data_IF_991227134625
#
_entry.id   IF_991227134625
#
_cell.length_a   1.000
_cell.length_b   1.000
_cell.length_c   1.000
_cell.angle_alpha   90.00
_cell.angle_beta   90.00
_cell.angle_gamma   90.00
#
_symmetry.space_group_name_H-M   'P 1'
#
loop_
_entity.id
_entity.type
_entity.pdbx_description
1 polymer ?
#
# COMPACT_ATOMS: atom_id res chain seq x y z
N UNK A 1 8.75 -11.08 20.79
CA UNK A 1 7.02 -11.41 20.77
C UNK A 1 6.81 -10.32 20.13
N UNK A 2 6.62 -9.42 21.19
CA UNK A 2 5.09 -7.81 21.06
C UNK A 2 5.54 -7.56 19.56
N UNK A 3 6.39 -8.14 18.40
CA UNK A 3 6.51 -7.00 16.99
C UNK A 3 5.20 -8.04 16.36
N UNK A 4 4.83 -9.19 16.11
CA UNK A 4 3.70 -10.03 15.66
C UNK A 4 2.53 -9.34 16.18
N UNK A 5 2.18 -9.15 17.33
CA UNK A 5 0.81 -8.94 18.43
C UNK A 5 0.45 -7.30 17.39
N UNK A 6 1.03 -6.72 17.66
CA UNK A 6 1.10 -5.24 16.96
C UNK A 6 0.38 -5.35 15.63
N UNK A 7 1.16 -6.05 14.65
CA UNK A 7 1.09 -5.99 13.37
C UNK A 7 -0.60 -6.80 13.28
N UNK A 8 -0.53 -7.89 13.88
CA UNK A 8 -1.98 -8.81 14.41
C UNK A 8 -3.23 -7.30 14.12
N UNK A 9 -2.88 -6.34 15.24
CA UNK A 9 -4.35 -5.32 15.65
C UNK A 9 -3.84 -4.22 14.46
N UNK A 10 -2.84 -3.91 13.82
CA UNK A 10 -2.95 -3.21 12.76
C UNK A 10 -3.99 -3.59 11.64
N UNK A 11 -3.44 -5.13 11.25
CA UNK A 11 -4.12 -5.58 10.37
C UNK A 11 -6.03 -5.85 10.50
N UNK A 12 -6.01 -6.51 11.59
CA UNK A 12 -7.53 -6.53 11.87
C UNK A 12 -8.38 -4.94 11.90
N UNK A 13 -7.55 -3.75 12.24
CA UNK A 13 -8.48 -2.71 12.17
C UNK A 13 -8.47 -2.57 10.75
N UNK A 14 -7.63 -2.94 10.44
CA UNK A 14 -7.60 -2.15 8.82
C UNK A 14 -8.86 -3.18 7.76
N UNK A 15 -8.85 -4.58 8.33
CA UNK A 15 -9.48 -5.44 8.01
C UNK A 15 -11.44 -5.12 7.82
N UNK A 16 -11.11 -4.32 9.45
CA UNK A 16 -12.72 -3.97 10.05
C UNK A 16 -13.24 -2.33 9.31
N UNK A 17 -12.46 -1.97 8.93
CA UNK A 17 -12.25 -0.38 8.11
C UNK A 17 -13.00 -0.81 6.90
N UNK A 18 -12.13 -1.51 5.82
CA UNK A 18 -12.73 -2.33 5.12
C UNK A 18 -14.09 -2.31 4.25
N UNK A 19 -14.47 -1.35 3.10
CA UNK A 19 -15.58 -1.46 2.80
C UNK A 19 -16.09 -2.85 1.51
N UNK A 20 -17.28 -3.69 1.54
CA UNK A 20 -17.50 -4.82 0.92
C UNK A 20 -16.36 -4.91 -0.48
N UNK A 21 -16.45 -4.15 -1.30
CA UNK A 21 -15.77 -3.95 -2.36
C UNK A 21 -14.29 -3.24 -2.25
N UNK A 22 -13.35 -3.11 -1.20
CA UNK A 22 -12.20 -3.41 -1.38
C UNK A 22 -11.25 -4.16 -0.38
N UNK A 23 -9.82 -3.73 -0.66
CA UNK A 23 -9.16 -5.13 -0.31
C UNK A 23 -7.77 -4.27 0.53
N UNK A 24 -7.39 -4.93 1.88
CA UNK A 24 -6.05 -4.49 2.28
C UNK A 24 -5.06 -4.30 1.84
N UNK A 25 -4.47 -3.22 1.16
CA UNK A 25 -3.39 -3.10 0.85
C UNK A 25 -1.90 -3.17 2.26
N UNK A 26 -0.99 -3.17 2.23
CA UNK A 26 0.20 -2.66 2.53
C UNK A 26 1.62 -2.33 2.22
N UNK A 27 2.05 -1.89 3.02
CA UNK A 27 3.29 -0.88 2.73
C UNK A 27 4.38 -0.54 4.11
N UNK A 28 6.02 -0.48 3.54
CA UNK A 28 6.29 -0.50 4.95
C UNK A 28 6.80 1.16 4.74
N UNK A 29 7.14 1.53 5.67
CA UNK A 29 7.49 2.89 6.30
C UNK A 29 8.26 3.06 7.44
N UNK A 30 9.25 3.05 7.65
CA UNK A 30 10.16 2.86 8.67
C UNK A 30 10.69 1.52 9.24
N UNK A 31 10.44 0.52 8.18
CA UNK A 31 10.02 -1.12 8.34
C UNK A 31 9.18 -1.24 9.33
N UNK A 32 8.43 -0.48 9.31
CA UNK A 32 6.87 -0.90 9.94
C UNK A 32 5.77 -0.79 9.08
N UNK A 33 5.15 -2.04 9.10
CA UNK A 33 3.73 -1.91 8.00
C UNK A 33 3.02 -1.31 8.04
N UNK A 34 2.68 -0.32 7.34
CA UNK A 34 1.28 0.87 7.21
C UNK A 34 -0.12 0.16 6.13
N UNK A 35 -0.72 -0.72 6.92
CA UNK A 35 -2.20 -0.99 5.85
C UNK A 35 -2.79 0.04 5.63
N UNK A 36 -3.44 -0.10 4.47
CA UNK A 36 -4.37 0.97 4.13
C UNK A 36 -5.57 -0.01 3.43
N UNK A 37 -6.56 0.71 2.93
CA UNK A 37 -7.67 0.10 1.75
C UNK A 37 -7.72 0.34 0.21
N UNK A 38 -8.06 -0.43 -0.53
CA UNK A 38 -8.09 0.05 -2.16
C UNK A 38 -9.32 -0.33 -2.94
N UNK A 39 -9.61 -0.13 -3.47
CA UNK A 39 -11.00 -0.95 -4.64
C UNK A 39 -10.63 -1.95 -4.83
N UNK A 40 -11.12 -3.00 -4.53
CA UNK A 40 -10.94 -4.63 -5.50
C UNK A 40 -10.61 -4.85 -6.62
N UNK A 41 -10.84 -3.63 -7.75
CA UNK A 41 -10.69 -3.23 -9.22
C UNK A 41 -9.46 -2.40 -9.15
N UNK A 42 -8.89 -2.21 -7.98
CA UNK A 42 -7.63 -1.48 -8.20
C UNK A 42 -6.69 -2.02 -9.17
N UNK A 43 -5.63 -1.35 -9.62
CA UNK A 43 -4.63 -1.87 -10.81
C UNK A 43 -3.29 -1.71 -9.75
N UNK A 44 -2.69 -2.57 -9.85
CA UNK A 44 -1.52 -2.37 -9.35
C UNK A 44 -0.66 -1.28 -9.60
N UNK A 45 -0.41 -0.62 -10.71
CA UNK A 45 -0.17 0.96 -10.47
C UNK A 45 -1.02 1.62 -9.37
N UNK A 46 -2.11 1.97 -9.49
CA UNK A 46 -2.83 2.41 -8.35
C UNK A 46 -2.29 2.09 -7.10
N UNK A 47 -2.03 0.95 -6.86
CA UNK A 47 -1.89 0.65 -5.12
C UNK A 47 -0.45 1.07 -5.21
N UNK A 48 0.42 0.67 -6.22
CA UNK A 48 1.86 1.60 -6.17
C UNK A 48 1.50 3.20 -6.01
N UNK A 49 1.31 3.65 -6.51
CA UNK A 49 0.89 5.55 -6.46
C UNK A 49 0.36 5.94 -4.89
N UNK A 50 -0.50 4.91 -4.64
CA UNK A 50 -1.06 5.04 -3.01
C UNK A 50 0.07 5.04 -1.81
N UNK A 51 0.53 3.45 -2.21
CA UNK A 51 1.36 3.16 -1.37
C UNK A 51 2.91 4.13 -1.48
N UNK A 52 2.91 4.77 -2.56
CA UNK A 52 4.13 6.13 -2.24
C UNK A 52 3.93 7.17 -1.63
N UNK A 53 2.59 7.84 -1.71
CA UNK A 53 1.63 8.56 -1.39
C UNK A 53 1.94 8.55 0.25
N UNK A 54 1.81 7.01 0.68
CA UNK A 54 1.56 6.77 2.50
C UNK A 54 3.50 7.24 2.89
N UNK A 55 3.84 6.56 1.97
CA UNK A 55 5.33 6.28 2.81
C UNK A 55 6.05 7.79 2.58
N UNK A 56 5.90 8.61 1.79
CA UNK A 56 6.26 9.93 1.32
C UNK A 56 5.86 11.11 1.59
N UNK A 57 4.54 10.64 1.97
CA UNK A 57 3.42 12.05 2.16
C UNK A 57 3.10 12.90 0.96
N UNK A 58 3.74 12.63 -0.52
CA UNK A 58 3.35 13.43 -1.45
C UNK A 58 3.07 12.12 -2.32
N UNK A 59 2.20 13.13 -3.62
CA UNK A 59 1.48 12.67 -4.44
C UNK A 59 2.82 11.87 -5.64
N UNK A 60 2.88 10.92 -6.11
CA UNK A 60 4.03 10.54 -6.94
C UNK A 60 4.14 11.29 -8.33
N UNK A 61 5.46 11.74 -8.72
CA UNK A 61 5.23 12.54 -10.06
C UNK A 61 4.77 11.49 -11.21
N UNK A 62 4.72 12.00 -12.40
CA UNK A 62 4.73 11.39 -14.08
C UNK A 62 6.12 10.85 -14.17
N UNK A 63 7.31 11.43 -13.75
CA UNK A 63 8.36 10.44 -13.98
C UNK A 63 8.29 9.55 -13.20
N UNK A 64 8.53 9.47 -12.13
CA UNK A 64 8.37 8.23 -10.92
C UNK A 64 7.40 7.41 -11.50
N UNK A 65 6.33 7.55 -11.72
CA UNK A 65 5.68 6.84 -12.18
C UNK A 65 6.13 5.73 -13.74
N UNK A 66 6.67 6.40 -15.03
CA UNK A 66 7.34 6.20 -15.60
C UNK A 66 8.08 5.22 -15.14
N UNK A 67 9.05 5.26 -14.19
CA UNK A 67 10.31 4.69 -13.91
C UNK A 67 9.82 3.45 -13.28
N UNK A 68 8.81 3.44 -12.21
CA UNK A 68 8.11 2.25 -11.64
C UNK A 68 8.04 1.36 -13.08
N UNK A 69 6.94 2.10 -14.58
CA UNK A 69 6.30 1.30 -15.49
C UNK A 69 7.42 -0.02 -15.80
N UNK A 70 8.89 1.30 -16.28
CA UNK A 70 10.02 0.20 -16.95
C UNK A 70 10.39 -0.79 -16.09
N UNK A 71 10.72 -0.50 -14.90
CA UNK A 71 11.26 -1.91 -14.03
C UNK A 71 10.13 -3.16 -14.24
N UNK A 72 9.08 -2.62 -14.30
CA UNK A 72 8.41 -3.70 -14.36
C UNK A 72 8.19 -4.65 -15.91
N UNK A 73 8.64 -3.65 -16.73
CA UNK A 73 8.53 -4.31 -18.16
C UNK A 73 9.54 -5.23 -18.59
N UNK A 74 10.73 -4.95 -17.37
CA UNK A 74 11.99 -6.02 -17.40
C UNK A 74 11.86 -7.20 -16.30
N UNK A 75 10.78 -7.65 -16.02
CA UNK A 75 10.92 -8.76 -15.02
C UNK A 75 9.90 -9.99 -15.33
#
# INVERSE_FOLDING_TARGET
>A
MFKNSKNKKSFARAKAAKAENEIVCATLVDEKPVYFTMPEDATEAEVRAKAFEIRTGREMSKVERALVDIVEVQN
#
